data_IF_366475488094
#
_entry.id   IF_366475488094
#
_cell.length_a   1.000
_cell.length_b   1.000
_cell.length_c   1.000
_cell.angle_alpha   90.00
_cell.angle_beta   90.00
_cell.angle_gamma   90.00
#
_symmetry.space_group_name_H-M   'P 1'
#
loop_
_entity.id
_entity.type
_entity.pdbx_description
1 polymer ?
#
# COMPACT_ATOMS: atom_id res chain seq x y z
N UNK A 1 13.91 12.62 -33.91
CA UNK A 1 14.84 13.07 -32.28
C UNK A 1 14.26 12.26 -31.64
N UNK A 2 15.38 11.87 -31.27
CA UNK A 2 15.27 10.44 -29.88
C UNK A 2 15.52 11.72 -28.89
N UNK A 3 14.36 12.44 -27.91
CA UNK A 3 14.00 13.07 -26.54
C UNK A 3 15.07 12.11 -25.65
N UNK A 4 16.22 12.69 -24.90
CA UNK A 4 17.16 11.82 -23.84
C UNK A 4 15.92 11.10 -23.43
N UNK A 5 16.06 9.92 -22.88
CA UNK A 5 14.86 9.41 -22.13
C UNK A 5 15.33 10.24 -20.17
N UNK A 6 14.91 10.60 -19.30
CA UNK A 6 15.76 10.75 -18.44
C UNK A 6 15.74 9.47 -17.22
N UNK A 7 16.74 9.50 -16.31
CA UNK A 7 16.96 8.22 -15.31
C UNK A 7 16.11 8.45 -14.02
N UNK A 8 14.87 7.61 -14.06
CA UNK A 8 14.56 8.24 -12.80
C UNK A 8 14.97 7.57 -11.38
N UNK A 9 15.12 7.98 -10.55
CA UNK A 9 15.75 7.21 -9.39
C UNK A 9 15.40 5.90 -8.78
N UNK A 10 13.52 5.76 -8.49
CA UNK A 10 13.08 4.90 -8.02
C UNK A 10 11.69 4.92 -8.95
N UNK A 11 11.32 3.52 -9.56
CA UNK A 11 10.07 3.36 -10.27
C UNK A 11 9.78 2.55 -9.06
N UNK A 12 8.24 2.37 -8.75
CA UNK A 12 7.15 1.66 -7.83
C UNK A 12 6.57 1.24 -8.78
N UNK A 13 6.16 -0.16 -8.90
CA UNK A 13 4.97 -0.64 -9.73
C UNK A 13 4.15 -1.24 -9.12
N UNK A 14 2.96 -0.15 -9.06
CA UNK A 14 1.98 -0.92 -8.55
C UNK A 14 1.69 0.26 -7.04
N UNK A 15 0.28 1.03 -7.03
CA UNK A 15 -0.19 1.52 -5.96
C UNK A 15 -1.21 1.59 -5.15
N UNK A 16 -1.29 0.07 -5.11
CA UNK A 16 -1.87 -0.57 -4.26
C UNK A 16 -1.41 0.10 -2.30
N UNK A 17 -1.84 -1.24 -0.90
CA UNK A 17 -1.55 -0.75 -0.18
C UNK A 17 0.15 -0.87 -0.06
N UNK A 18 0.97 -1.30 0.17
CA UNK A 18 2.22 -2.27 -0.33
C UNK A 18 3.25 -0.41 -0.56
N UNK A 19 2.96 -0.72 -2.38
CA UNK A 19 3.43 0.16 -3.15
C UNK A 19 3.38 1.90 -2.63
N UNK A 20 1.97 1.94 -2.78
CA UNK A 20 1.60 3.24 -1.97
C UNK A 20 2.22 3.52 -0.63
N UNK A 21 2.38 2.77 0.45
CA UNK A 21 2.78 3.37 1.19
C UNK A 21 4.32 3.28 1.24
N UNK A 22 4.80 2.34 0.53
CA UNK A 22 6.51 2.71 0.47
C UNK A 22 6.76 3.74 -0.56
N UNK A 23 6.10 3.99 -1.07
CA UNK A 23 5.96 5.84 -1.90
C UNK A 23 6.20 6.59 -0.77
N UNK A 24 5.26 6.89 -0.14
CA UNK A 24 4.53 7.55 0.88
C UNK A 24 5.90 8.07 2.24
N UNK A 25 6.54 6.91 2.42
CA UNK A 25 7.58 6.77 3.24
C UNK A 25 8.95 6.50 2.45
N UNK A 26 9.29 6.95 1.27
CA UNK A 26 10.66 7.27 0.30
C UNK A 26 10.35 8.31 0.73
N UNK A 27 9.02 9.31 0.04
CA UNK A 27 8.87 11.05 0.01
C UNK A 27 9.35 11.30 1.36
N UNK A 28 8.55 10.78 2.60
CA UNK A 28 9.22 11.69 3.47
C UNK A 28 10.64 11.37 3.68
N UNK A 29 11.89 10.49 3.25
CA UNK A 29 12.75 10.27 3.61
C UNK A 29 13.73 11.48 2.70
N UNK A 30 13.25 12.24 1.57
CA UNK A 30 13.48 12.59 0.58
C UNK A 30 13.38 12.05 -0.91
N UNK A 31 13.26 10.97 -0.68
CA UNK A 31 13.53 10.08 -2.17
C UNK A 31 12.09 10.50 -2.88
N UNK A 32 12.38 10.91 -4.34
CA UNK A 32 11.08 11.33 -5.08
C UNK A 32 11.38 9.29 -5.56
N UNK A 33 9.79 8.83 -6.16
CA UNK A 33 9.40 7.94 -6.72
C UNK A 33 8.56 7.80 -7.51
N UNK A 34 8.63 7.80 -8.81
CA UNK A 34 7.83 7.46 -9.88
C UNK A 34 6.65 6.03 -9.47
N UNK A 35 5.46 6.30 -9.17
CA UNK A 35 4.48 5.36 -9.01
C UNK A 35 3.74 4.65 -10.20
N UNK A 36 3.44 3.50 -11.35
CA UNK A 36 3.14 3.19 -12.05
C UNK A 36 1.57 2.56 -11.60
N UNK A 37 0.32 2.52 -11.41
CA UNK A 37 -0.27 1.52 -11.07
C UNK A 37 -1.40 1.70 -12.65
N UNK A 38 -1.88 0.40 -12.59
CA UNK A 38 -3.18 -0.55 -13.49
C UNK A 38 -4.24 0.04 -13.39
N UNK A 39 -4.50 0.62 -12.18
CA UNK A 39 -6.24 0.82 -11.02
C UNK A 39 -6.59 2.42 -10.93
N UNK A 40 -7.54 2.77 -11.57
CA UNK A 40 -8.01 4.29 -11.54
C UNK A 40 -7.60 4.79 -10.06
N UNK A 41 -7.83 5.90 -9.84
CA UNK A 41 -8.22 6.73 -8.63
C UNK A 41 -9.53 5.90 -8.21
N UNK A 42 -9.56 5.69 -6.41
CA UNK A 42 -10.53 5.15 -6.11
C UNK A 42 -11.79 6.16 -6.16
N UNK A 43 -13.17 5.85 -6.37
CA UNK A 43 -14.13 6.37 -5.93
C UNK A 43 -14.45 7.33 -4.42
N UNK A 44 -14.36 7.80 -3.54
CA UNK A 44 -14.20 7.86 -2.73
C UNK A 44 -15.58 8.15 -1.66
N UNK A 45 -16.70 8.25 -2.19
CA UNK A 45 -17.56 7.83 -1.74
C UNK A 45 -18.31 6.75 -2.05
N UNK A 46 -18.19 5.95 -3.19
CA UNK A 46 -18.21 4.44 -2.96
C UNK A 46 -17.51 4.07 -2.35
N UNK A 47 -16.40 4.16 -2.00
CA UNK A 47 -15.84 3.47 -0.72
C UNK A 47 -15.85 3.20 0.19
N UNK A 48 -16.77 4.47 0.57
CA UNK A 48 -16.88 5.07 2.27
C UNK A 48 -18.62 4.38 2.37
N UNK A 49 -18.99 4.12 1.37
CA UNK A 49 -20.13 3.93 1.38
C UNK A 49 -20.97 2.76 1.81
N UNK A 50 -20.29 1.69 1.21
CA UNK A 50 -19.67 0.06 0.51
C UNK A 50 -19.36 -0.29 1.82
N UNK A 51 -19.64 -1.03 2.50
CA UNK A 51 -18.51 -2.04 3.71
C UNK A 51 -18.20 -2.84 3.38
N UNK A 52 -17.15 -3.18 2.97
CA UNK A 52 -16.27 -4.36 2.79
C UNK A 52 -16.15 -5.47 3.73
N UNK A 53 -16.64 -6.72 3.63
CA UNK A 53 -17.01 -7.79 4.56
C UNK A 53 -15.18 -8.43 4.91
N UNK A 54 -14.31 -8.31 3.72
CA UNK A 54 -12.84 -8.76 3.95
C UNK A 54 -11.94 -7.28 4.90
N UNK A 55 -11.55 -7.76 6.17
CA UNK A 55 -11.04 -6.73 7.31
C UNK A 55 -9.21 -7.41 7.07
N UNK A 56 -8.36 -6.40 7.16
CA UNK A 56 -7.29 -6.46 7.88
C UNK A 56 -6.92 -6.48 9.21
N UNK A 57 -6.09 -7.48 9.69
CA UNK A 57 -5.59 -7.33 11.32
C UNK A 57 -4.01 -6.63 10.76
N UNK A 58 -4.16 -5.08 10.74
CA UNK A 58 -3.09 -4.51 11.33
C UNK A 58 -2.36 -4.38 13.02
N UNK A 59 -0.72 -4.73 12.54
CA UNK A 59 -0.26 -5.15 13.55
C UNK A 59 0.18 -3.32 14.10
N UNK A 60 0.66 -3.05 15.29
CA UNK A 60 0.90 -2.10 16.37
C UNK A 60 2.07 -1.46 15.38
N UNK A 61 3.06 -2.46 14.94
CA UNK A 61 4.34 -1.89 13.96
C UNK A 61 3.83 -1.19 12.69
N UNK A 62 3.03 -1.74 12.05
CA UNK A 62 1.78 -1.43 10.45
C UNK A 62 1.49 -0.27 10.84
N UNK A 63 0.53 0.30 12.11
CA UNK A 63 0.06 1.10 12.41
C UNK A 63 0.92 2.59 12.68
N UNK A 64 1.98 2.16 13.06
CA UNK A 64 3.48 3.13 13.63
C UNK A 64 3.55 4.02 12.26
N UNK A 65 4.10 2.92 11.41
CA UNK A 65 4.52 3.31 9.58
C UNK A 65 3.45 4.28 9.21
N UNK A 66 1.74 3.94 9.16
CA UNK A 66 0.85 4.90 8.68
C UNK A 66 0.71 5.89 9.47
N UNK A 67 0.91 5.80 10.66
CA UNK A 67 0.95 7.51 11.52
C UNK A 67 1.81 8.13 10.99
N UNK A 68 3.19 7.25 11.02
CA UNK A 68 4.35 8.27 10.38
C UNK A 68 4.26 8.98 8.45
N UNK A 69 3.20 8.69 8.06
CA UNK A 69 2.93 9.25 6.83
C UNK A 69 1.36 10.20 7.11
N UNK A 70 1.21 10.07 8.47
CA UNK A 70 -0.50 11.03 8.53
C UNK A 70 -1.28 9.95 7.56
N UNK A 71 -1.50 9.09 7.21
CA UNK A 71 -2.46 8.32 6.63
C UNK A 71 -3.70 7.64 7.86
N UNK A 72 -3.06 6.87 8.76
CA UNK A 72 -3.75 6.64 9.95
C UNK A 72 -4.94 7.02 10.29
N UNK A 73 -4.60 8.76 10.77
CA UNK A 73 -5.62 9.42 11.12
C UNK A 73 -6.57 9.82 9.87
N UNK A 74 -6.79 9.38 9.15
CA UNK A 74 -7.51 9.86 7.44
C UNK A 74 -8.33 8.48 7.39
N UNK A 75 -8.23 7.40 8.26
CA UNK A 75 -8.95 6.33 8.15
C UNK A 75 -10.82 6.94 8.34
N UNK A 76 -11.34 6.46 7.59
CA UNK A 76 -13.06 6.68 7.90
C UNK A 76 -12.90 5.72 8.83
N UNK A 77 -12.97 4.83 9.08
CA UNK A 77 -13.80 3.38 10.07
C UNK A 77 -12.24 2.52 10.37
N UNK A 78 -11.85 1.69 11.35
CA UNK A 78 -11.09 1.21 11.67
C UNK A 78 -12.04 0.59 13.14
N UNK A 79 -11.49 -0.61 13.44
CA UNK A 79 -11.88 -1.47 14.98
C UNK A 79 -10.58 -1.32 15.84
N UNK A 80 -10.10 -1.71 17.05
CA UNK A 80 -8.66 -1.90 17.49
C UNK A 80 -9.43 -3.05 17.69
N UNK A 81 -8.47 -4.33 18.03
CA UNK A 81 -8.59 -5.71 18.78
C UNK A 81 -7.52 -6.17 20.03
N UNK A 82 -8.11 -6.51 20.99
CA UNK A 82 -7.17 -6.83 22.10
C UNK A 82 -6.92 -8.24 21.93
N UNK A 83 -7.96 -9.28 21.33
CA UNK A 83 -7.28 -10.78 21.71
C UNK A 83 -7.47 -11.36 20.51
N UNK A 84 -6.80 -12.53 19.96
CA UNK A 84 -6.95 -13.36 18.96
C UNK A 84 -6.97 -14.75 19.57
N UNK A 85 -7.36 -15.39 18.99
CA UNK A 85 -7.57 -16.64 19.10
C UNK A 85 -7.16 -17.85 17.73
N UNK A 86 -6.20 -18.48 17.72
CA UNK A 86 -6.11 -19.48 16.54
C UNK A 86 -6.00 -20.53 17.16
N UNK A 87 -6.52 -21.39 16.41
CA UNK A 87 -6.50 -23.06 16.61
C UNK A 87 -6.50 -23.43 15.28
N UNK A 88 -6.13 -24.91 15.36
CA UNK A 88 -6.31 -25.67 14.33
C UNK A 88 -7.19 -26.73 13.97
N UNK A 89 -8.29 -26.74 12.81
CA UNK A 89 -9.45 -27.33 12.82
C UNK A 89 -9.08 -29.02 12.89
N UNK A 90 -7.72 -29.32 12.45
CA UNK A 90 -7.80 -30.78 12.73
C UNK A 90 -6.95 -31.25 13.56
N UNK A 91 -6.48 -30.80 14.95
CA UNK A 91 -5.62 -30.62 15.72
C UNK A 91 -6.07 -30.35 17.10
N UNK A 92 -5.50 -30.37 18.12
CA UNK A 92 -5.82 -29.45 19.48
C UNK A 92 -4.94 -28.62 19.47
N UNK A 93 -4.22 -27.87 18.68
CA UNK A 93 -2.96 -26.86 18.91
C UNK A 93 -4.14 -25.89 19.28
N UNK A 94 -4.39 -24.82 20.02
CA UNK A 94 -4.68 -23.74 19.96
C UNK A 94 -3.74 -22.59 20.83
N UNK A 95 -3.70 -21.20 20.28
CA UNK A 95 -3.11 -19.85 20.65
C UNK A 95 -3.91 -19.25 20.56
N UNK A 96 -4.06 -18.62 22.13
CA UNK A 96 -4.28 -17.39 22.54
C UNK A 96 -3.33 -15.83 22.88
N UNK A 97 -4.26 -14.95 22.13
CA UNK A 97 -2.19 -13.43 22.51
C UNK A 97 -3.91 -12.41 22.93
N UNK A 98 -3.51 -11.93 23.57
CA UNK A 98 -4.07 -10.97 24.50
C UNK A 98 -5.04 -11.53 25.62
N UNK A 99 -6.34 -11.04 25.81
CA UNK A 99 -7.50 -10.47 26.47
C UNK A 99 -8.62 -10.02 25.67
N UNK A 100 -9.86 -10.62 25.39
CA UNK A 100 -10.91 -9.91 24.78
C UNK A 100 -11.58 -9.43 25.62
N UNK A 101 -11.58 -8.07 25.32
CA UNK A 101 -11.98 -6.84 26.08
C UNK A 101 -13.21 -6.40 25.63
N UNK A 102 -14.35 -6.43 26.33
CA UNK A 102 -15.99 -5.39 25.85
C UNK A 102 -15.49 -4.33 25.71
N UNK A 103 -14.96 -3.77 26.40
CA UNK A 103 -14.54 -2.22 26.80
C UNK A 103 -13.43 -1.49 25.41
N UNK A 104 -13.44 -0.01 25.04
CA UNK A 104 -12.90 0.25 24.35
C UNK A 104 -11.26 0.06 24.91
N UNK A 105 -10.35 -0.61 24.19
CA UNK A 105 -9.02 -0.83 25.29
C UNK A 105 -8.44 0.52 25.11
N UNK A 106 -7.71 0.60 26.10
CA UNK A 106 -6.33 1.43 25.93
C UNK A 106 -5.37 1.22 25.08
N UNK A 107 -4.56 2.34 24.72
CA UNK A 107 -3.76 1.78 23.65
C UNK A 107 -2.61 0.59 23.76
N UNK A 108 -2.43 0.93 25.45
CA UNK A 108 -1.35 -0.34 25.68
C UNK A 108 -1.90 -1.77 25.24
N UNK A 109 -3.28 -2.01 26.21
CA UNK A 109 -3.66 -3.43 25.60
C UNK A 109 -4.30 -3.59 24.10
N UNK A 110 -3.92 -2.95 23.07
CA UNK A 110 -4.71 -2.84 21.58
C UNK A 110 -3.34 -4.01 21.10
N UNK A 111 -3.44 -5.01 20.65
CA UNK A 111 -2.73 -6.17 19.26
C UNK A 111 -2.56 -5.45 18.16
N UNK A 112 -3.81 -4.72 18.02
CA UNK A 112 -3.86 -4.21 16.33
C UNK A 112 -5.36 -3.29 16.19
N UNK A 113 -5.32 -3.27 14.96
CA UNK A 113 -6.89 -2.83 14.32
C UNK A 113 -7.12 -3.36 13.25
N UNK A 114 -8.40 -4.15 13.16
CA UNK A 114 -9.16 -4.16 12.04
C UNK A 114 -9.31 -2.93 10.58
N UNK A 115 -8.91 -3.34 9.80
CA UNK A 115 -8.98 -2.34 9.08
C UNK A 115 -9.56 -2.69 7.62
N UNK A 116 -10.67 -2.50 6.25
CA UNK A 116 -11.09 -2.66 5.31
C UNK A 116 -10.23 -2.30 4.23
N UNK A 117 -9.22 -3.21 3.30
CA UNK A 117 -8.48 -3.01 2.54
C UNK A 117 -8.81 -1.54 1.53
N UNK A 118 -10.38 -1.60 1.31
CA UNK A 118 -10.63 -0.69 0.42
C UNK A 118 -10.35 0.90 0.82
N UNK A 119 -10.99 0.58 2.48
CA UNK A 119 -10.57 2.20 3.20
C UNK A 119 -9.48 2.20 3.28
N UNK A 120 -8.23 1.13 3.24
CA UNK A 120 -7.08 1.76 3.38
C UNK A 120 -6.50 2.13 2.44
N UNK A 121 -6.65 1.72 1.15
CA UNK A 121 -6.23 1.89 0.25
C UNK A 121 -6.67 3.00 -0.37
N UNK A 122 -7.73 3.99 0.03
CA UNK A 122 -8.35 5.21 -0.31
C UNK A 122 -7.73 6.65 0.28
N UNK A 123 -7.25 5.96 1.60
CA UNK A 123 -6.27 6.77 2.39
C UNK A 123 -5.10 7.23 1.92
N UNK A 124 -4.75 6.00 1.77
CA UNK A 124 -3.24 6.13 0.50
C UNK A 124 -2.87 6.54 0.03
N UNK A 125 -3.88 6.17 -0.95
CA UNK A 125 -4.28 6.73 -2.41
C UNK A 125 -3.97 8.42 -2.06
N UNK A 126 -5.19 8.81 -1.51
CA UNK A 126 -5.37 10.15 -1.58
C UNK A 126 -4.38 10.93 -0.85
N UNK A 127 -3.32 10.35 -0.29
CA UNK A 127 -1.95 10.59 0.46
C UNK A 127 -1.31 10.79 -0.61
N UNK A 128 -0.99 9.74 -1.59
CA UNK A 128 -0.05 9.92 -2.34
C UNK A 128 -0.75 10.79 -3.62
N UNK A 129 -1.69 10.95 -3.87
CA UNK A 129 -2.63 12.66 -4.62
C UNK A 129 -1.57 13.35 -4.53
N UNK A 130 -1.04 13.94 -2.42
CA UNK A 130 -0.86 15.15 -2.16
C UNK A 130 1.00 15.09 -2.17
N UNK A 131 1.53 14.20 -2.39
CA UNK A 131 3.09 14.19 -1.35
C UNK A 131 3.92 13.96 -2.91
N UNK A 132 3.12 12.36 -3.75
CA UNK A 132 3.78 11.89 -4.93
C UNK A 132 4.01 12.84 -5.80
N UNK A 133 4.86 13.02 -6.68
CA UNK A 133 4.81 14.03 -7.49
C UNK A 133 5.04 13.65 -8.84
N UNK A 134 5.21 11.78 -8.76
CA UNK A 134 4.94 11.34 -9.96
C UNK A 134 4.30 10.32 -9.48
N UNK A 135 2.88 10.37 -9.73
CA UNK A 135 1.66 9.18 -9.20
C UNK A 135 0.98 9.31 -10.55
N UNK A 136 0.96 8.11 -11.50
CA UNK A 136 0.60 7.29 -12.63
C UNK A 136 -0.41 6.63 -12.64
N UNK A 137 -1.87 6.55 -12.60
CA UNK A 137 -2.91 5.71 -12.92
C UNK A 137 -3.38 5.43 -14.34
N UNK A 138 -3.73 4.28 -14.34
CA UNK A 138 -4.52 3.19 -15.55
C UNK A 138 -3.27 3.42 -16.47
N UNK A 139 -1.86 3.09 -15.81
CA UNK A 139 -1.02 2.77 -15.84
C UNK A 139 -0.15 1.08 -16.30
N UNK A 140 -0.70 0.20 -17.31
CA UNK A 140 -0.69 -1.12 -17.56
C UNK A 140 1.23 -1.15 -17.92
N UNK A 141 2.12 -1.54 -17.06
CA UNK A 141 3.66 -2.14 -17.50
C UNK A 141 3.42 -3.79 -18.15
N UNK A 142 3.92 -3.65 -19.03
CA UNK A 142 4.25 -4.88 -20.00
C UNK A 142 5.26 -5.63 -19.98
N UNK A 143 6.12 -4.96 -19.56
CA UNK A 143 7.76 -5.48 -19.55
C UNK A 143 8.40 -4.58 -18.63
N UNK A 144 9.90 -5.45 -18.25
CA UNK A 144 10.77 -4.65 -17.24
C UNK A 144 11.86 -5.97 -17.38
N UNK A 145 12.99 -4.73 -17.82
CA UNK A 145 13.88 -5.98 -18.30
C UNK A 145 15.55 -5.24 -17.72
N UNK A 146 16.27 -5.83 -17.32
CA UNK A 146 17.34 -5.16 -16.88
C UNK A 146 18.35 -4.67 -18.37
N UNK A 147 18.86 -3.08 -18.29
CA UNK A 147 19.53 -2.96 -19.19
C UNK A 147 21.19 -2.06 -18.41
N UNK A 148 22.13 -1.23 -19.74
CA UNK A 148 23.01 -1.65 -19.32
C UNK A 148 22.77 -0.15 -17.83
N UNK A 149 23.33 -0.59 -16.73
CA UNK A 149 23.74 0.61 -15.23
C UNK A 149 22.38 1.31 -14.98
N UNK A 150 21.41 0.62 -15.95
CA UNK A 150 19.55 1.32 -15.32
C UNK A 150 18.08 -0.31 -15.82
N UNK A 151 17.43 -0.06 -14.98
CA UNK A 151 15.99 -1.05 -15.70
C UNK A 151 15.20 -0.69 -17.00
N UNK A 152 14.73 -1.27 -17.39
CA UNK A 152 13.91 -0.43 -18.79
C UNK A 152 12.68 -1.22 -18.43
N UNK A 153 11.83 -0.14 -18.35
CA UNK A 153 10.10 -0.37 -18.39
C UNK A 153 9.50 -0.02 -19.41
N UNK A 154 8.91 -0.85 -19.60
CA UNK A 154 7.93 -0.56 -20.99
C UNK A 154 6.34 -0.97 -20.58
N UNK A 155 5.78 0.24 -21.26
CA UNK A 155 4.15 0.37 -20.56
C UNK A 155 3.02 0.06 -22.32
N UNK A 156 2.23 -0.40 -21.73
CA UNK A 156 1.17 -0.94 -22.82
C UNK A 156 1.04 0.18 -23.84
N UNK A 157 1.24 1.62 -23.87
CA UNK A 157 0.90 2.65 -24.71
C UNK A 157 2.22 2.78 -25.37
N UNK A 158 2.96 2.12 -25.54
CA UNK A 158 4.59 2.34 -25.90
C UNK A 158 5.22 2.86 -25.52
N UNK A 159 4.70 3.85 -24.47
CA UNK A 159 6.17 4.60 -23.23
C UNK A 159 7.45 3.56 -22.86
N UNK A 160 8.30 4.24 -22.74
CA UNK A 160 9.86 3.47 -22.02
C UNK A 160 10.35 3.94 -21.41
N UNK A 161 10.09 3.76 -19.83
CA UNK A 161 11.14 4.29 -18.74
C UNK A 161 12.19 3.54 -18.61
N UNK A 162 13.37 4.56 -17.94
CA UNK A 162 14.77 3.54 -17.62
C UNK A 162 14.85 4.61 -16.17
N UNK A 163 14.98 3.36 -15.21
CA UNK A 163 15.06 3.82 -13.74
C UNK A 163 16.36 2.91 -13.20
N UNK A 164 17.01 3.81 -12.24
CA UNK A 164 17.82 3.16 -11.16
C UNK A 164 17.59 1.79 -10.74
N UNK A 165 16.28 2.17 -9.86
CA UNK A 165 15.66 0.81 -9.12
C UNK A 165 14.28 0.64 -9.56
N UNK A 166 14.07 -0.30 -9.16
CA UNK A 166 12.40 -1.01 -9.57
C UNK A 166 11.80 -1.59 -8.36
N UNK A 167 10.71 -1.44 -7.89
CA UNK A 167 10.19 -2.21 -6.44
C UNK A 167 9.02 -2.42 -7.19
N UNK A 168 8.79 -3.90 -7.28
CA UNK A 168 7.51 -4.94 -7.62
C UNK A 168 6.57 -4.86 -6.31
N UNK A 169 5.78 -4.31 -6.63
CA UNK A 169 4.24 -4.48 -5.60
C UNK A 169 3.02 -4.28 -6.36
N UNK A 170 3.01 -4.87 -7.44
CA UNK A 170 1.83 -5.07 -8.21
C UNK A 170 0.77 -6.58 -7.72
N UNK A 171 0.70 -6.80 -6.92
CA UNK A 171 0.08 -7.81 -5.98
C UNK A 171 0.15 -8.88 -6.48
N UNK A 172 -1.62 -9.77 -6.52
CA UNK A 172 -1.15 -10.94 -7.27
C UNK A 172 -1.22 -11.73 -8.61
N UNK A 173 -1.27 -10.70 -9.56
CA UNK A 173 -0.97 -10.92 -10.77
C UNK A 173 0.63 -10.10 -11.35
N UNK A 174 1.76 -10.47 -10.58
CA UNK A 174 2.86 -9.80 -10.68
C UNK A 174 3.38 -10.67 -11.88
N UNK A 175 4.38 -10.32 -12.24
CA UNK A 175 5.05 -10.99 -13.96
C UNK A 175 5.80 -11.47 -13.40
#
# INVERSE_FOLDING_TARGET
MNTPIDLLDVVIIGGGLVGGLTALLLAKGGVQATVLDAAPILNAEKVIAEANPRVLALSQATIHLLKTVDVWEKLARQMPYTGMQVWNKNGYGEINFGQASQKIPSDEQRLGSMVEPSILNLAIQKKMLQQVQDYRTQVKVVRVEQGIDCWIIRLADGTTLKTKLVIGADGANSF
#
